data_IF_248693345462
#
_entry.id   IF_248693345462
#
_cell.length_a   1.000
_cell.length_b   1.000
_cell.length_c   1.000
_cell.angle_alpha   90.00
_cell.angle_beta   90.00
_cell.angle_gamma   90.00
#
_symmetry.space_group_name_H-M   'P 1'
#
loop_
_entity.id
_entity.type
_entity.pdbx_description
1 polymer ?
#
# COMPACT_ATOMS: atom_id res chain seq x y z
N UNK A 1 11.04 -15.25 29.60
CA UNK A 1 11.32 -15.81 28.30
C UNK A 1 10.07 -15.21 27.50
N UNK A 2 10.27 -14.12 26.67
CA UNK A 2 9.44 -13.73 25.93
C UNK A 2 9.87 -14.88 24.55
N UNK A 3 8.51 -15.54 24.19
CA UNK A 3 8.56 -16.01 22.64
C UNK A 3 8.97 -14.87 21.53
N UNK A 4 9.70 -15.16 20.62
CA UNK A 4 10.15 -14.59 19.38
C UNK A 4 9.52 -14.84 18.67
N UNK A 5 8.29 -14.54 18.48
CA UNK A 5 7.30 -14.82 17.43
C UNK A 5 8.26 -14.25 16.51
N UNK A 6 9.00 -14.88 15.22
CA UNK A 6 9.57 -14.88 14.29
C UNK A 6 8.61 -15.25 13.21
N UNK A 7 7.55 -14.53 13.65
CA UNK A 7 6.88 -14.92 11.93
C UNK A 7 7.31 -13.65 11.19
N UNK A 8 7.98 -13.77 10.45
CA UNK A 8 8.90 -13.53 9.72
C UNK A 8 7.61 -12.22 8.84
N UNK A 9 7.90 -10.82 8.39
CA UNK A 9 7.24 -10.00 8.01
C UNK A 9 6.57 -10.46 6.80
N UNK A 10 5.35 -10.14 6.68
CA UNK A 10 4.63 -10.45 5.46
C UNK A 10 5.21 -9.89 4.39
N UNK A 11 4.98 -10.71 3.34
CA UNK A 11 5.91 -10.52 2.15
C UNK A 11 4.73 -9.61 1.24
N UNK A 12 5.26 -8.25 0.71
CA UNK A 12 4.29 -7.48 -0.11
C UNK A 12 4.22 -8.39 -1.72
N UNK A 13 3.67 -8.19 -2.15
CA UNK A 13 2.92 -8.33 -3.42
C UNK A 13 1.79 -7.29 -3.72
N UNK A 14 1.30 -7.20 -5.11
CA UNK A 14 0.67 -6.32 -5.69
C UNK A 14 -0.49 -6.59 -5.63
N UNK A 15 -0.51 -8.16 -6.22
CA UNK A 15 -1.87 -8.92 -5.82
C UNK A 15 -2.56 -9.39 -4.60
N UNK A 16 -1.33 -9.24 -3.52
CA UNK A 16 -2.01 -9.39 -1.84
C UNK A 16 -1.85 -8.17 -1.25
N UNK A 17 -2.19 -6.92 -1.81
CA UNK A 17 -1.81 -6.21 -1.31
C UNK A 17 -2.81 -5.66 -0.05
N UNK A 18 -3.86 -6.03 -0.06
CA UNK A 18 -4.82 -5.87 1.02
C UNK A 18 -4.64 -6.74 2.15
N UNK A 19 -3.99 -7.87 1.88
CA UNK A 19 -4.28 -8.46 2.84
C UNK A 19 -2.78 -8.50 3.54
N UNK A 20 -2.06 -7.66 2.93
CA UNK A 20 -0.76 -7.12 3.27
C UNK A 20 -0.46 -6.01 4.06
N UNK A 21 -1.58 -5.19 3.82
CA UNK A 21 -1.72 -4.10 4.45
C UNK A 21 -2.21 -4.34 5.81
N UNK A 22 -3.02 -5.70 5.91
CA UNK A 22 -4.14 -5.66 7.13
C UNK A 22 -2.97 -6.42 8.15
N UNK A 23 -1.70 -7.25 7.77
CA UNK A 23 -0.97 -7.57 8.44
C UNK A 23 0.53 -6.76 8.69
N UNK A 24 0.92 -5.69 7.73
CA UNK A 24 1.61 -4.66 8.14
C UNK A 24 0.84 -3.98 9.65
N UNK A 25 -0.43 -3.37 9.41
CA UNK A 25 -1.02 -2.77 10.36
C UNK A 25 -1.00 -3.12 11.51
N UNK A 26 -1.36 -4.98 11.63
CA UNK A 26 -1.34 -5.07 12.96
C UNK A 26 0.46 -5.36 13.48
N UNK A 27 1.56 -5.63 12.81
CA UNK A 27 2.43 -5.77 13.16
C UNK A 27 3.01 -4.72 13.51
N UNK A 28 2.80 -3.23 13.12
CA UNK A 28 3.45 -1.88 13.21
C UNK A 28 2.67 -1.18 14.52
N UNK A 29 1.54 -1.87 15.13
CA UNK A 29 0.75 -1.45 16.14
C UNK A 29 1.39 -2.50 17.22
N UNK A 30 1.97 -3.96 17.22
CA UNK A 30 2.38 -4.97 17.92
C UNK A 30 3.66 -4.11 18.36
N UNK A 31 4.83 -3.70 17.58
CA UNK A 31 5.68 -2.95 18.03
C UNK A 31 5.61 -2.03 18.66
N UNK A 32 4.70 -0.94 18.49
CA UNK A 32 4.25 0.56 19.09
C UNK A 32 3.30 0.96 18.55
N UNK A 33 2.44 1.47 19.71
CA UNK A 33 1.22 2.18 19.29
C UNK A 33 1.13 3.36 18.10
N UNK A 34 2.04 4.56 18.20
CA UNK A 34 2.22 5.54 17.60
C UNK A 34 2.75 4.79 16.02
N UNK A 35 3.32 3.99 15.80
CA UNK A 35 4.15 3.44 14.31
C UNK A 35 2.87 3.82 13.64
N UNK A 36 1.26 3.28 13.52
CA UNK A 36 0.72 3.16 12.61
C UNK A 36 0.45 5.09 12.01
N UNK A 37 0.33 5.67 12.91
CA UNK A 37 0.30 7.08 12.92
C UNK A 37 1.37 7.95 12.06
N UNK A 38 2.50 7.32 12.24
CA UNK A 38 3.19 8.19 11.04
C UNK A 38 3.07 7.98 9.52
N UNK A 39 1.77 6.71 9.24
CA UNK A 39 1.67 6.58 8.01
C UNK A 39 0.68 7.27 7.31
N UNK A 40 0.11 7.67 8.35
CA UNK A 40 -1.48 8.32 8.19
C UNK A 40 -1.26 10.04 8.44
N UNK A 41 -0.52 10.51 9.15
CA UNK A 41 0.20 11.75 9.84
C UNK A 41 1.55 12.52 9.59
N UNK A 42 2.15 11.11 9.06
CA UNK A 42 3.31 11.85 8.58
C UNK A 42 4.26 11.77 9.67
N UNK A 43 5.87 11.96 9.96
CA UNK A 43 6.76 11.88 11.14
C UNK A 43 6.09 12.93 12.31
N UNK A 44 6.06 12.22 13.54
CA UNK A 44 5.45 12.51 14.95
C UNK A 44 6.34 13.71 14.75
N UNK A 45 6.00 14.84 15.47
CA UNK A 45 6.19 16.59 15.59
C UNK A 45 6.69 16.10 17.54
N UNK A 46 8.00 16.53 17.61
CA UNK A 46 8.11 16.39 19.18
C UNK A 46 7.98 18.18 19.72
N UNK A 47 6.84 18.27 20.87
CA UNK A 47 6.60 19.62 20.96
C UNK A 47 6.70 19.42 22.84
N UNK A 48 6.98 20.77 22.73
CA UNK A 48 6.76 21.33 24.51
C UNK A 48 5.52 22.34 24.66
N UNK A 49 5.61 22.71 25.75
CA UNK A 49 4.70 23.76 25.89
C UNK A 49 5.25 25.23 26.16
N UNK A 50 4.52 26.23 25.07
CA UNK A 50 4.99 27.27 25.40
C UNK A 50 5.77 28.06 26.53
N UNK A 51 6.73 28.22 27.12
CA UNK A 51 7.32 29.10 28.44
C UNK A 51 6.56 30.50 28.23
N UNK A 52 6.06 31.00 27.06
CA UNK A 52 5.87 32.38 26.53
C UNK A 52 4.13 32.11 26.69
N UNK A 53 3.69 31.59 27.74
CA UNK A 53 2.14 31.46 27.44
C UNK A 53 1.73 32.98 27.04
N UNK A 54 0.25 33.10 26.84
CA UNK A 54 -0.08 35.02 26.34
C UNK A 54 -0.75 35.12 27.73
N UNK A 55 -0.91 35.72 28.64
CA UNK A 55 -1.20 36.35 29.86
C UNK A 55 -2.61 36.51 29.51
N UNK A 56 -3.47 36.97 28.41
CA UNK A 56 -4.52 37.15 28.48
C UNK A 56 -5.59 35.61 28.03
N UNK A 57 -4.82 34.90 28.41
CA UNK A 57 -5.41 33.25 28.20
C UNK A 57 -4.69 32.41 28.82
N UNK A 58 -4.90 32.59 30.31
CA UNK A 58 -3.77 31.18 31.22
C UNK A 58 -3.91 29.82 30.65
N UNK A 59 -5.56 29.71 30.78
CA UNK A 59 -6.02 28.52 30.91
C UNK A 59 -6.12 27.81 28.77
N UNK A 60 -5.46 28.68 27.89
CA UNK A 60 -5.09 27.87 27.02
C UNK A 60 -3.60 27.22 27.03
N UNK A 61 -3.23 25.98 26.58
CA UNK A 61 -2.06 25.26 26.59
C UNK A 61 -1.69 25.46 24.95
N UNK A 62 -0.45 26.26 24.74
CA UNK A 62 -0.15 26.07 23.80
C UNK A 62 0.78 25.49 23.64
N UNK A 63 1.21 24.77 22.52
CA UNK A 63 2.46 23.43 22.16
C UNK A 63 3.19 24.28 20.90
N UNK A 64 4.64 24.22 21.29
CA UNK A 64 5.87 24.72 20.46
C UNK A 64 6.40 23.50 19.89
N UNK A 65 7.36 23.49 18.68
CA UNK A 65 8.25 22.73 18.51
C UNK A 65 9.34 22.94 19.32
N UNK A 66 9.46 21.39 20.18
CA UNK A 66 10.90 21.64 21.10
C UNK A 66 12.43 21.36 20.13
N UNK A 67 12.87 22.49 20.94
CA UNK A 67 14.29 22.10 20.43
C UNK A 67 15.05 21.09 20.34
N UNK A 68 15.58 20.88 19.28
CA UNK A 68 16.51 19.30 19.07
C UNK A 68 17.71 19.07 21.14
N UNK A 69 18.43 20.28 21.11
CA UNK A 69 19.12 20.89 21.87
C UNK A 69 18.38 20.02 23.44
N UNK A 70 17.30 20.13 23.59
CA UNK A 70 16.60 19.81 24.55
C UNK A 70 15.60 18.28 24.46
N UNK A 71 16.12 17.86 23.73
CA UNK A 71 15.25 16.40 23.66
C UNK A 71 15.72 15.16 24.41
N UNK A 72 14.58 14.32 25.02
CA UNK A 72 14.80 13.43 25.46
C UNK A 72 14.86 11.63 25.39
N UNK A 73 15.45 11.55 25.76
CA UNK A 73 15.30 9.91 24.81
C UNK A 73 14.19 9.59 24.33
N UNK A 74 13.08 9.83 25.66
CA UNK A 74 12.00 9.58 24.27
C UNK A 74 11.18 10.42 23.28
N UNK A 75 11.87 11.58 23.40
CA UNK A 75 11.68 12.33 21.98
C UNK A 75 12.30 12.04 20.81
N UNK A 76 13.44 11.73 21.30
CA UNK A 76 14.32 10.89 20.27
C UNK A 76 13.56 9.80 19.59
N UNK A 77 13.59 8.98 20.78
CA UNK A 77 12.46 7.68 19.95
C UNK A 77 11.35 7.95 19.54
N UNK A 78 10.58 8.72 19.91
CA UNK A 78 9.50 8.88 18.86
C UNK A 78 9.28 9.71 17.61
N UNK A 79 10.64 10.28 17.57
CA UNK A 79 10.69 11.00 16.25
C UNK A 79 11.62 9.88 14.99
N UNK A 80 12.08 9.06 15.73
CA UNK A 80 12.75 7.45 14.96
C UNK A 80 11.69 6.68 14.38
N UNK A 81 10.60 6.67 15.08
CA UNK A 81 8.98 5.83 14.69
C UNK A 81 9.45 6.00 13.15
N UNK A 82 9.17 6.97 12.30
CA UNK A 82 9.06 7.14 11.04
C UNK A 82 10.29 5.99 9.79
N UNK A 83 11.64 6.35 10.58
CA UNK A 83 12.58 5.51 10.11
C UNK A 83 12.50 4.40 10.41
N UNK A 84 11.91 3.53 11.81
CA UNK A 84 11.98 2.16 11.92
C UNK A 84 10.66 1.48 11.04
N UNK A 85 9.69 2.43 10.94
CA UNK A 85 8.62 2.08 9.90
C UNK A 85 8.76 1.69 9.01
N UNK A 86 9.50 2.94 8.24
CA UNK A 86 9.62 2.86 6.83
C UNK A 86 11.05 2.06 6.57
N UNK A 87 11.72 1.14 7.56
CA UNK A 87 12.78 -0.06 7.52
C UNK A 87 11.66 -1.55 7.92
N UNK A 88 11.15 -1.16 8.39
CA UNK A 88 10.01 -2.26 8.64
C UNK A 88 9.21 -2.90 7.27
N UNK A 89 8.39 -1.32 6.46
CA UNK A 89 8.08 -1.79 5.35
C UNK A 89 9.03 -2.02 4.21
N UNK A 90 9.88 -1.25 3.89
CA UNK A 90 11.14 -2.04 3.09
C UNK A 90 11.83 -3.57 2.90
N UNK A 91 11.75 -4.24 3.76
CA UNK A 91 12.21 -5.27 4.50
C UNK A 91 10.80 -6.52 3.99
N UNK A 92 9.97 -6.03 3.60
CA UNK A 92 8.94 -6.93 2.78
C UNK A 92 9.05 -6.88 1.36
N UNK A 93 9.71 -5.69 0.76
CA UNK A 93 9.03 -5.17 -1.01
C UNK A 93 10.39 -6.08 -1.73
N UNK A 94 10.10 -6.62 -2.29
CA UNK A 94 11.05 -7.08 -3.30
C UNK A 94 11.96 -5.72 -3.82
N UNK A 95 13.24 -6.26 -4.59
CA UNK A 95 13.89 -5.71 -5.46
C UNK A 95 13.57 -4.40 -6.33
N UNK A 96 12.35 -4.83 -7.20
CA UNK A 96 11.62 -4.20 -8.00
C UNK A 96 10.83 -3.25 -7.66
N UNK A 97 9.89 -3.32 -6.68
CA UNK A 97 9.08 -2.33 -5.34
C UNK A 97 10.01 -1.73 -4.83
N UNK A 98 10.99 -1.93 -4.32
CA UNK A 98 11.63 -0.90 -3.96
C UNK A 98 12.35 -0.11 -4.85
N UNK A 99 13.01 -0.56 -5.65
CA UNK A 99 13.26 0.37 -6.18
C UNK A 99 12.73 1.96 -6.78
N UNK A 100 10.99 1.20 -7.51
CA UNK A 100 10.23 2.77 -8.07
C UNK A 100 9.90 3.49 -6.49
N UNK A 101 10.15 2.97 -5.32
CA UNK A 101 9.64 4.27 -3.98
C UNK A 101 10.70 4.45 -3.33
N UNK A 102 11.99 3.85 -3.45
CA UNK A 102 13.16 4.12 -2.33
C UNK A 102 13.71 5.80 -2.38
N UNK A 103 12.86 6.16 -3.18
CA UNK A 103 13.41 7.91 -3.34
C UNK A 103 12.37 8.67 -2.49
N UNK A 104 11.42 8.00 -1.83
CA UNK A 104 10.32 8.69 -0.93
C UNK A 104 10.97 8.57 0.98
N UNK A 105 11.15 9.80 1.43
CA UNK A 105 11.47 10.14 2.13
C UNK A 105 10.64 9.98 3.61
N UNK A 106 9.68 9.90 4.07
CA UNK A 106 8.85 9.51 4.74
C UNK A 106 8.35 8.22 4.48
N UNK A 107 7.95 7.70 5.81
CA UNK A 107 7.31 6.69 6.14
C UNK A 107 5.86 6.21 5.22
N UNK A 108 4.97 7.54 5.46
CA UNK A 108 3.83 7.93 5.06
C UNK A 108 3.60 7.82 3.42
N UNK A 109 5.18 9.01 3.20
CA UNK A 109 5.24 8.67 1.64
C UNK A 109 5.66 7.47 1.22
N UNK A 110 6.34 6.59 1.56
CA UNK A 110 5.93 5.40 0.99
C UNK A 110 5.01 4.43 0.81
N UNK A 111 3.72 4.69 1.81
CA UNK A 111 3.00 4.06 2.22
C UNK A 111 1.92 4.50 0.90
N UNK A 112 1.98 5.39 0.69
CA UNK A 112 0.88 6.08 -0.32
C UNK A 112 1.52 5.81 -1.34
N UNK A 113 2.48 5.63 -1.69
CA UNK A 113 3.10 5.08 -2.91
C UNK A 113 3.05 3.72 -3.25
N UNK A 114 2.99 2.88 -2.51
CA UNK A 114 2.86 1.75 -2.62
C UNK A 114 1.23 1.35 -2.92
N UNK A 115 0.12 2.20 -2.41
CA UNK A 115 -1.22 2.58 -2.74
C UNK A 115 -1.32 2.70 -4.18
N UNK A 116 -0.65 3.90 -4.56
CA UNK A 116 -0.63 4.26 -5.82
C UNK A 116 -0.14 2.91 -7.06
N UNK A 117 0.74 2.55 -6.72
CA UNK A 117 1.46 1.59 -7.57
C UNK A 117 0.57 0.41 -7.86
N UNK A 118 -0.35 -0.12 -7.27
CA UNK A 118 -1.41 -1.03 -6.60
C UNK A 118 -2.73 -0.68 -7.34
N UNK A 119 -3.30 0.41 -7.18
CA UNK A 119 -4.69 1.25 -7.64
C UNK A 119 -4.37 1.48 -9.13
N UNK A 120 -2.87 1.80 -9.78
CA UNK A 120 -3.01 1.69 -11.39
C UNK A 120 -2.70 0.08 -11.85
N UNK A 121 -2.40 -0.77 -11.17
CA UNK A 121 -1.93 -2.51 -11.40
C UNK A 121 -3.63 -2.30 -11.77
N UNK A 122 -4.34 -2.21 -10.62
CA UNK A 122 -6.34 -2.72 -10.52
C UNK A 122 -6.88 -1.92 -11.87
N UNK A 123 -6.51 -0.97 -12.05
CA UNK A 123 -7.01 -0.10 -13.35
C UNK A 123 -6.84 -0.36 -14.82
N UNK A 124 -5.41 -0.78 -14.90
CA UNK A 124 -5.21 -1.67 -15.71
C UNK A 124 -5.10 -3.15 -16.52
N UNK A 125 -5.35 -3.71 -15.00
CA UNK A 125 -6.52 -5.04 -14.44
C UNK A 125 -7.68 -4.68 -15.60
N UNK A 126 -8.41 -3.73 -15.22
CA UNK A 126 -9.95 -3.72 -14.77
C UNK A 126 -9.97 -3.46 -16.60
N UNK A 127 -9.29 -2.51 -17.22
CA UNK A 127 -9.36 -2.04 -18.24
C UNK A 127 -8.78 -3.12 -19.93
N UNK A 128 -7.77 -3.91 -19.12
CA UNK A 128 -7.94 -5.21 -19.80
C UNK A 128 -8.86 -6.35 -19.80
N UNK A 129 -9.74 -6.55 -18.88
CA UNK A 129 -10.78 -7.12 -18.67
C UNK A 129 -11.62 -6.61 -19.86
N UNK A 130 -12.31 -5.52 -19.67
CA UNK A 130 -12.84 -4.68 -20.30
C UNK A 130 -12.59 -5.14 -21.71
N UNK A 131 -11.99 -4.72 -22.50
CA UNK A 131 -11.52 -4.83 -23.83
C UNK A 131 -11.48 -5.73 -24.01
N UNK A 132 -11.20 -7.06 -23.34
CA UNK A 132 -11.27 -8.80 -23.28
C UNK A 132 -13.07 -9.14 -23.37
N UNK A 133 -13.64 -8.35 -22.82
CA UNK A 133 -14.84 -8.75 -22.37
C UNK A 133 -15.71 -8.33 -23.66
N UNK A 134 -15.20 -7.33 -24.43
CA UNK A 134 -15.66 -6.27 -25.83
C UNK A 134 -15.24 -7.44 -26.94
N UNK A 135 -14.35 -7.83 -26.86
CA UNK A 135 -13.91 -9.44 -27.52
C UNK A 135 -14.58 -10.23 -27.56
N UNK A 136 -15.17 -10.68 -25.79
CA UNK A 136 -15.93 -12.08 -26.17
C UNK A 136 -17.56 -11.93 -26.89
N UNK A 137 -17.76 -10.55 -26.39
CA UNK A 137 -19.05 -10.31 -26.60
C UNK A 137 -19.30 -9.92 -28.28
N UNK A 138 -18.45 -9.50 -28.75
CA UNK A 138 -18.73 -9.33 -30.50
C UNK A 138 -17.47 -10.04 -30.78
N UNK A 139 -17.63 -11.52 -30.60
CA UNK A 139 -16.98 -12.79 -31.12
C UNK A 139 -17.86 -13.68 -31.71
N UNK A 140 -16.88 -13.36 -32.84
CA UNK A 140 -17.60 -13.75 -34.50
C UNK A 140 -16.43 -14.27 -35.34
N UNK A 141 -16.81 -15.70 -36.15
CA UNK A 141 -15.98 -15.91 -37.43
C UNK A 141 -15.75 -15.00 -38.05
N UNK A 142 -14.40 -14.97 -38.51
CA UNK A 142 -14.31 -14.18 -39.82
C UNK A 142 -14.25 -14.98 -41.27
N UNK A 143 -14.37 -13.86 -42.70
CA UNK A 143 -14.31 -14.20 -43.66
C UNK A 143 -12.89 -15.36 -43.91
N UNK A 144 -13.40 -16.69 -44.25
CA UNK A 144 -12.47 -17.41 -44.32
C UNK A 144 -11.17 -17.70 -43.47
N UNK A 145 -12.04 -17.81 -42.08
CA UNK A 145 -11.32 -18.78 -40.82
C UNK A 145 -11.66 -20.05 -41.10
N UNK A 146 -10.53 -20.71 -40.65
CA UNK A 146 -11.16 -22.33 -40.28
C UNK A 146 -11.55 -22.23 -39.03
N UNK A 147 -12.27 -23.69 -38.45
CA UNK A 147 -12.97 -23.97 -37.44
C UNK A 147 -11.69 -23.89 -35.87
N UNK A 148 -10.82 -24.38 -36.73
CA UNK A 148 -9.35 -24.34 -35.83
C UNK A 148 -8.82 -23.27 -35.25
N UNK A 149 -8.87 -22.04 -36.75
CA UNK A 149 -8.49 -21.11 -35.95
C UNK A 149 -9.31 -20.48 -35.25
N UNK A 150 -10.51 -20.18 -35.62
CA UNK A 150 -11.70 -19.60 -34.43
C UNK A 150 -11.70 -20.14 -33.21
N UNK A 151 -11.62 -21.41 -32.75
CA UNK A 151 -11.67 -22.43 -31.50
C UNK A 151 -10.56 -21.77 -31.15
N UNK A 152 -8.93 -21.62 -31.32
CA UNK A 152 -7.78 -21.16 -30.77
C UNK A 152 -8.40 -20.03 -30.54
N UNK A 153 -8.83 -19.29 -31.15
CA UNK A 153 -9.28 -17.02 -30.75
C UNK A 153 -9.89 -17.01 -29.92
N UNK A 154 -11.21 -18.22 -29.76
CA UNK A 154 -11.88 -17.83 -28.78
C UNK A 154 -11.54 -18.64 -27.22
N UNK A 155 -10.81 -19.73 -27.09
CA UNK A 155 -10.04 -20.57 -25.95
C UNK A 155 -8.90 -19.12 -25.51
N UNK A 156 -8.26 -18.28 -26.58
CA UNK A 156 -7.52 -17.52 -26.05
C UNK A 156 -7.28 -15.99 -25.30
N UNK A 157 -9.12 -15.97 -25.67
CA UNK A 157 -9.50 -14.52 -25.29
C UNK A 157 -10.40 -15.30 -23.55
N UNK A 158 -10.70 -16.70 -23.19
CA UNK A 158 -11.05 -17.17 -21.71
C UNK A 158 -9.89 -17.43 -21.39
N UNK A 159 -9.20 -17.72 -21.49
CA UNK A 159 -7.49 -18.19 -20.42
C UNK A 159 -7.22 -17.12 -20.87
N UNK A 160 -7.02 -15.62 -21.27
CA UNK A 160 -6.72 -14.17 -20.82
C UNK A 160 -7.62 -14.23 -19.80
N UNK A 161 -8.71 -14.01 -19.80
CA UNK A 161 -9.77 -13.54 -18.63
C UNK A 161 -9.43 -14.19 -17.63
N UNK A 162 -9.50 -15.21 -17.72
CA UNK A 162 -8.99 -16.31 -16.63
C UNK A 162 -7.59 -16.04 -16.09
N UNK A 163 -6.89 -15.90 -16.38
CA UNK A 163 -5.61 -15.37 -16.25
C UNK A 163 -5.32 -13.54 -14.94
N UNK A 164 -6.44 -13.01 -15.73
CA UNK A 164 -6.75 -11.69 -15.03
C UNK A 164 -7.78 -11.93 -13.43
N UNK A 165 -8.10 -13.37 -13.37
CA UNK A 165 -8.96 -13.52 -12.11
C UNK A 165 -10.67 -13.01 -12.45
N UNK A 166 -10.73 -12.98 -13.54
CA UNK A 166 -12.55 -12.64 -13.97
C UNK A 166 -13.15 -13.60 -14.33
N UNK A 167 -13.82 -13.98 -13.50
CA UNK A 167 -15.02 -14.77 -14.06
C UNK A 167 -16.35 -14.48 -14.74
N UNK A 168 -16.22 -14.95 -15.63
CA UNK A 168 -17.87 -14.28 -16.78
C UNK A 168 -19.09 -14.40 -15.95
N UNK A 169 -19.94 -13.82 -15.16
CA UNK A 169 -20.61 -13.88 -14.70
C UNK A 169 -21.97 -14.13 -16.04
N UNK A 170 -23.41 -14.72 -15.17
CA UNK A 170 -24.86 -14.98 -16.21
C UNK A 170 -24.46 -13.71 -17.05
N UNK A 171 -24.86 -12.81 -16.93
CA UNK A 171 -25.43 -11.36 -17.59
C UNK A 171 -24.35 -11.13 -18.71
N UNK A 172 -22.82 -11.48 -18.62
CA UNK A 172 -21.84 -11.54 -19.79
C UNK A 172 -21.43 -12.91 -20.67
N UNK A 173 -22.54 -14.17 -20.13
CA UNK A 173 -22.82 -15.13 -20.65
C UNK A 173 -24.02 -14.97 -21.77
N UNK A 174 -24.79 -14.20 -21.72
CA UNK A 174 -26.00 -14.26 -22.30
C UNK A 174 -25.99 -13.12 -23.07
#
# INVERSE_FOLDING_TARGET
MVNNMDHGLPKFSLLGYDDWKIMMEAHLYALHDCMWMVLEDGPLKIQMENPERNPATPDVVQYIPKPKEKWDDRDCKKHNLDNVTKAAIFMTLDPITFSKIKHLKTAMEIWQGLGKLCEGLEDLRKQKIEVLLEKFKGFKMLPGESFDMLDERFHKILNDLASLNHVLSPKEKN
#
